data_IF_665560544909
#
_entry.id   IF_665560544909
#
_cell.length_a   1.000
_cell.length_b   1.000
_cell.length_c   1.000
_cell.angle_alpha   90.00
_cell.angle_beta   90.00
_cell.angle_gamma   90.00
#
_symmetry.space_group_name_H-M   'P 1'
#
loop_
_entity.id
_entity.type
_entity.pdbx_description
1 polymer ?
#
# COMPACT_ATOMS: atom_id res chain seq x y z
N UNK A 1 -3.19 17.27 -13.56
CA UNK A 1 -1.71 16.99 -14.59
C UNK A 1 -1.11 18.97 -15.09
N UNK A 2 0.43 18.33 -15.09
CA UNK A 2 1.05 19.55 -14.99
C UNK A 2 1.61 19.21 -16.50
N UNK A 3 2.03 20.55 -17.67
CA UNK A 3 2.58 20.28 -19.01
C UNK A 3 3.38 21.24 -19.07
N UNK A 4 4.96 20.50 -19.23
CA UNK A 4 6.13 20.85 -19.83
C UNK A 4 6.58 20.56 -21.18
N UNK A 5 7.56 21.20 -22.32
CA UNK A 5 8.28 20.65 -23.09
C UNK A 5 7.41 19.35 -24.20
N UNK A 6 6.33 19.47 -23.90
CA UNK A 6 4.89 18.52 -24.61
C UNK A 6 5.19 17.18 -24.19
N UNK A 7 4.83 17.19 -22.91
CA UNK A 7 4.80 16.05 -22.13
C UNK A 7 4.32 16.36 -20.98
N UNK A 8 3.28 15.89 -20.55
CA UNK A 8 2.42 16.05 -19.68
C UNK A 8 2.53 15.29 -18.15
N UNK A 9 2.72 15.57 -17.26
CA UNK A 9 2.96 14.93 -15.35
C UNK A 9 1.97 14.38 -15.21
N UNK A 10 1.75 13.59 -14.53
CA UNK A 10 0.36 13.13 -13.19
C UNK A 10 1.04 13.11 -11.95
N UNK A 11 1.05 14.00 -11.34
CA UNK A 11 1.47 14.43 -9.82
C UNK A 11 1.17 13.13 -9.20
N UNK A 12 1.04 12.39 -8.18
CA UNK A 12 1.17 11.50 -7.14
C UNK A 12 1.02 11.37 -6.26
N UNK A 13 1.66 12.70 -5.51
CA UNK A 13 2.12 13.32 -4.47
C UNK A 13 1.36 14.35 -3.45
N UNK A 14 0.06 14.19 -3.97
CA UNK A 14 -0.76 14.54 -3.65
C UNK A 14 -2.04 14.28 -2.27
N UNK A 15 -1.37 13.01 -1.82
CA UNK A 15 -1.71 11.87 -0.89
C UNK A 15 -1.27 12.08 0.65
N UNK A 16 -1.97 11.67 1.33
CA UNK A 16 -1.97 12.12 2.69
C UNK A 16 -0.05 11.74 3.23
N UNK A 17 0.11 10.77 2.32
CA UNK A 17 1.89 10.35 2.71
C UNK A 17 2.92 10.99 1.50
N UNK A 18 2.22 11.88 0.45
CA UNK A 18 2.98 12.00 -0.40
C UNK A 18 3.57 10.97 -1.39
N UNK A 19 3.19 9.95 -1.54
CA UNK A 19 3.23 8.95 -2.05
C UNK A 19 1.90 7.82 -3.26
N UNK A 20 2.35 7.67 -4.20
CA UNK A 20 1.45 7.30 -5.37
C UNK A 20 0.54 5.88 -4.98
N UNK A 21 1.22 5.26 -4.11
CA UNK A 21 0.43 4.31 -3.27
C UNK A 21 -0.69 4.84 -2.32
N UNK A 22 -1.00 5.89 -2.27
CA UNK A 22 -2.01 6.50 -0.85
C UNK A 22 -2.81 6.42 -1.89
N UNK A 23 -3.64 6.59 -3.01
CA UNK A 23 -4.72 5.73 -3.70
C UNK A 23 -5.11 4.59 -3.26
N UNK A 24 -4.09 3.39 -3.11
CA UNK A 24 -4.65 2.16 -3.22
C UNK A 24 -4.60 1.93 -1.76
N UNK A 25 -3.75 2.55 -1.32
CA UNK A 25 -4.16 2.24 0.20
C UNK A 25 -4.72 2.57 1.26
N UNK A 26 -5.44 3.65 0.68
CA UNK A 26 -6.82 4.33 1.06
C UNK A 26 -7.89 3.56 1.37
N UNK A 27 -8.13 2.89 -0.03
CA UNK A 27 -9.49 1.90 0.09
C UNK A 27 -8.79 0.41 0.21
N UNK A 28 -7.97 0.11 0.06
CA UNK A 28 -7.80 -1.33 0.50
C UNK A 28 -7.78 -2.72 1.67
N UNK A 29 -7.92 -1.44 2.74
CA UNK A 29 -8.70 -1.42 4.24
C UNK A 29 -10.14 -2.34 4.14
N UNK A 30 -11.03 -1.30 3.33
CA UNK A 30 -12.29 -1.09 3.19
C UNK A 30 -12.76 -2.02 2.20
N UNK A 31 -11.66 -2.81 1.04
CA UNK A 31 -12.33 -3.87 0.34
C UNK A 31 -11.88 -4.72 1.21
N UNK A 32 -11.24 -4.93 1.90
CA UNK A 32 -10.90 -6.35 2.66
C UNK A 32 -11.64 -6.28 3.51
N UNK A 33 -12.15 -5.56 4.95
CA UNK A 33 -13.37 -5.73 5.40
C UNK A 33 -14.36 -6.23 5.25
N UNK A 34 -14.86 -5.36 3.53
CA UNK A 34 -16.33 -5.72 3.17
C UNK A 34 -16.16 -7.06 2.44
N UNK A 35 -14.99 -7.65 1.81
CA UNK A 35 -14.88 -8.91 1.36
C UNK A 35 -15.00 -9.68 2.56
N UNK A 36 -14.38 -9.70 3.55
CA UNK A 36 -14.41 -10.41 4.77
C UNK A 36 -15.67 -10.85 5.32
N UNK A 37 -16.35 -9.54 5.62
CA UNK A 37 -17.73 -9.27 6.13
C UNK A 37 -18.89 -10.18 4.79
N UNK A 38 -18.73 -10.32 3.36
CA UNK A 38 -19.10 -10.88 2.58
C UNK A 38 -18.80 -12.37 2.62
N UNK A 39 -17.52 -13.09 3.04
CA UNK A 39 -17.24 -14.18 3.18
C UNK A 39 -17.45 -14.85 4.53
N UNK A 40 -18.19 -14.01 5.75
CA UNK A 40 -18.49 -14.47 6.89
C UNK A 40 -17.37 -14.93 7.58
N UNK A 41 -16.06 -14.29 7.39
CA UNK A 41 -15.00 -14.23 8.15
C UNK A 41 -15.10 -13.90 9.55
N UNK A 42 -14.51 -14.87 10.38
CA UNK A 42 -14.29 -14.60 11.76
C UNK A 42 -12.86 -14.01 12.25
N UNK A 43 -12.16 -13.98 11.38
CA UNK A 43 -10.75 -13.78 12.16
C UNK A 43 -9.62 -11.96 11.67
N UNK A 44 -9.70 -11.95 12.64
CA UNK A 44 -9.31 -10.32 12.50
C UNK A 44 -7.90 -10.31 11.30
N UNK A 45 -7.87 -9.79 10.73
CA UNK A 45 -6.91 -9.25 9.30
C UNK A 45 -5.61 -8.51 9.76
N UNK A 46 -4.63 -9.32 9.76
CA UNK A 46 -3.01 -8.78 10.80
C UNK A 46 -2.55 -8.82 9.15
N UNK A 47 -2.11 -7.68 8.81
CA UNK A 47 -1.28 -6.84 7.33
C UNK A 47 0.15 -7.16 7.92
N UNK A 48 0.63 -7.73 7.29
CA UNK A 48 2.68 -7.92 7.30
C UNK A 48 3.12 -7.35 5.70
N UNK A 49 3.68 -5.67 6.43
CA UNK A 49 4.38 -4.77 5.01
C UNK A 49 5.88 -4.52 5.53
N UNK A 50 6.78 -5.34 4.20
CA UNK A 50 8.06 -5.04 4.24
C UNK A 50 7.93 -3.56 3.57
N UNK A 51 8.74 -2.98 3.61
CA UNK A 51 9.30 -1.50 3.07
C UNK A 51 10.39 -1.10 2.97
N UNK A 52 10.85 -0.47 2.40
CA UNK A 52 12.11 0.38 1.49
C UNK A 52 11.50 1.78 2.03
N UNK A 53 9.99 2.16 2.66
CA UNK A 53 10.12 3.68 3.04
C UNK A 53 8.45 3.90 2.59
N UNK A 54 8.27 3.54 1.57
CA UNK A 54 6.71 3.95 1.06
C UNK A 54 5.85 3.51 1.52
N UNK A 55 5.66 2.20 1.12
CA UNK A 55 4.47 1.49 1.00
C UNK A 55 4.25 1.30 2.34
N UNK A 56 4.77 1.07 3.24
CA UNK A 56 4.70 1.06 4.77
C UNK A 56 4.39 2.66 5.30
N UNK A 57 4.41 3.61 4.84
CA UNK A 57 4.30 4.47 5.62
C UNK A 57 2.62 4.93 5.03
N UNK A 58 2.13 4.37 3.55
CA UNK A 58 0.88 4.80 3.35
C UNK A 58 0.30 3.43 3.26
N UNK A 59 0.51 2.66 3.83
CA UNK A 59 -0.31 1.29 4.47
C UNK A 59 -0.78 1.79 5.92
N UNK A 60 0.69 2.00 6.26
CA UNK A 60 -0.08 2.26 8.44
C UNK A 60 -0.76 3.56 7.94
N UNK A 61 -0.65 4.39 7.21
CA UNK A 61 -2.34 5.75 6.84
C UNK A 61 -3.22 5.46 6.29
N UNK A 62 -3.46 4.24 5.92
CA UNK A 62 -4.52 3.87 5.12
C UNK A 62 -4.89 3.13 5.94
N UNK A 63 -4.43 1.86 6.82
CA UNK A 63 -4.99 1.06 7.91
C UNK A 63 -5.38 1.54 9.39
N UNK A 64 -4.87 2.50 9.97
CA UNK A 64 -5.07 3.15 10.91
C UNK A 64 -6.26 3.41 11.30
N UNK A 65 -6.82 2.60 12.62
CA UNK A 65 -8.00 2.83 13.18
C UNK A 65 -9.29 2.05 12.70
N UNK A 66 -9.29 1.31 11.00
CA UNK A 66 -9.79 0.33 10.86
C UNK A 66 -10.04 -0.49 11.61
N UNK A 67 -11.68 -1.06 11.72
CA UNK A 67 -12.11 -1.79 12.29
C UNK A 67 -11.85 -3.11 11.62
N UNK A 68 -11.09 -4.31 12.47
CA UNK A 68 -11.40 -5.75 11.55
C UNK A 68 -9.77 -5.65 11.33
N UNK A 69 -8.45 -5.41 11.50
CA UNK A 69 -7.56 -5.29 10.76
C UNK A 69 -6.51 -4.75 11.71
N UNK A 70 -5.14 -5.40 11.60
CA UNK A 70 -4.01 -4.98 12.51
C UNK A 70 -2.85 -4.83 11.58
N UNK A 71 -2.17 -3.97 11.67
CA UNK A 71 -1.14 -3.64 10.71
C UNK A 71 0.15 -3.60 11.57
N UNK A 72 1.48 -4.44 10.95
CA UNK A 72 2.49 -4.93 11.27
C UNK A 72 3.51 -3.97 10.16
N UNK A 73 4.20 -3.38 10.14
CA UNK A 73 5.39 -2.38 8.86
C UNK A 73 6.62 -2.70 9.76
N UNK A 74 7.76 -3.54 8.89
CA UNK A 74 8.91 -3.97 8.89
C UNK A 74 9.73 -3.07 7.76
N UNK A 75 10.97 -2.27 8.75
CA UNK A 75 11.98 -1.52 7.80
C UNK A 75 13.13 -2.00 8.45
N UNK A 76 14.14 -1.35 7.07
CA UNK A 76 15.28 -1.85 7.66
C UNK A 76 16.16 -0.42 8.50
N UNK A 77 16.45 -0.64 9.31
CA UNK A 77 17.13 0.86 10.52
C UNK A 77 17.92 1.17 9.48
N UNK A 78 18.43 2.53 9.33
CA UNK A 78 19.08 3.37 8.63
C UNK A 78 18.50 3.16 6.59
N UNK A 79 18.04 2.19 6.40
CA UNK A 79 17.42 2.05 4.74
C UNK A 79 16.65 2.38 4.37
N UNK A 80 16.30 3.67 5.25
CA UNK A 80 15.11 4.66 4.65
C UNK A 80 15.15 5.79 4.86
N UNK A 81 14.74 6.54 4.09
CA UNK A 81 14.90 8.55 4.33
C UNK A 81 14.48 8.61 5.77
N UNK A 82 15.21 9.75 6.41
CA UNK A 82 14.75 10.67 8.27
C UNK A 82 13.25 10.77 7.91
N UNK A 83 12.50 11.48 6.60
CA UNK A 83 11.37 11.87 6.63
C UNK A 83 10.33 10.29 6.49
N UNK A 84 10.60 9.42 5.89
CA UNK A 84 10.07 7.87 5.99
C UNK A 84 9.57 7.69 6.86
N UNK A 85 10.75 7.25 7.89
CA UNK A 85 11.19 6.65 9.09
C UNK A 85 10.15 7.45 9.88
N UNK A 86 10.21 8.92 10.27
CA UNK A 86 9.48 9.38 11.29
C UNK A 86 7.76 9.47 10.93
N UNK A 87 7.52 9.15 9.63
CA UNK A 87 6.15 9.34 8.98
C UNK A 87 5.81 7.86 9.81
N UNK A 88 6.33 6.91 9.69
CA UNK A 88 6.18 5.67 10.34
C UNK A 88 5.85 5.50 11.83
N UNK A 89 7.21 6.16 12.28
CA UNK A 89 7.09 6.04 13.80
C UNK A 89 6.07 7.15 14.62
N UNK A 90 5.64 8.12 14.19
CA UNK A 90 4.55 8.94 14.05
C UNK A 90 3.12 8.86 13.65
N UNK A 91 3.19 8.06 12.79
CA UNK A 91 1.69 7.18 12.64
C UNK A 91 0.96 6.83 13.79
N UNK A 92 0.07 7.53 14.07
CA UNK A 92 -1.22 7.45 15.23
C UNK A 92 -2.18 6.32 14.70
N UNK A 93 -2.91 5.22 15.74
CA UNK A 93 -3.70 4.41 15.13
C UNK A 93 -3.44 3.29 16.44
N UNK A 94 -4.38 2.97 16.95
CA UNK A 94 -4.50 1.94 17.84
C UNK A 94 -4.41 0.10 17.47
N UNK A 95 -4.52 0.67 16.07
CA UNK A 95 -3.98 -0.96 15.51
C UNK A 95 -2.45 -1.42 14.47
N UNK A 96 -2.06 0.07 14.67
CA UNK A 96 -0.58 0.27 13.84
C UNK A 96 0.65 -0.15 14.42
N UNK A 97 1.50 -0.85 14.07
CA UNK A 97 2.62 -1.40 14.81
C UNK A 97 4.33 -1.22 13.44
N UNK A 98 5.51 -0.27 13.87
CA UNK A 98 6.32 -0.61 12.90
C UNK A 98 7.66 -1.10 13.57
N UNK A 99 8.54 -1.98 12.99
CA UNK A 99 9.53 -2.45 13.97
C UNK A 99 10.68 -2.47 12.81
N UNK A 100 11.98 -1.53 13.16
CA UNK A 100 13.12 -1.17 12.48
C UNK A 100 13.78 -2.38 12.71
N UNK A 101 14.38 -3.53 11.57
CA UNK A 101 15.20 -4.35 11.62
C UNK A 101 16.81 -4.01 11.49
N UNK A 102 17.73 -5.12 11.85
CA UNK A 102 19.03 -5.07 11.60
C UNK A 102 18.90 -5.38 10.61
N UNK A 103 19.55 -4.80 8.80
CA UNK A 103 19.36 -5.41 7.73
C UNK A 103 18.97 -4.68 6.37
N UNK A 104 19.18 -5.31 5.75
CA UNK A 104 18.51 -4.25 4.25
C UNK A 104 17.04 -4.69 3.91
N UNK A 105 16.28 -3.77 2.93
CA UNK A 105 15.12 -4.27 2.54
C UNK A 105 14.65 -5.93 2.67
N UNK A 106 15.97 -6.53 1.08
CA UNK A 106 15.29 -7.53 1.10
C UNK A 106 15.36 -8.76 2.36
N UNK A 107 15.76 -8.43 3.31
CA UNK A 107 16.11 -9.35 4.73
C UNK A 107 14.76 -8.89 5.28
N UNK A 108 13.97 -8.08 5.30
CA UNK A 108 12.79 -7.51 5.71
C UNK A 108 11.56 -8.21 5.17
N UNK A 109 12.05 -8.37 3.48
CA UNK A 109 10.87 -8.82 2.61
C UNK A 109 10.83 -10.31 2.94
N UNK A 110 12.39 -10.96 2.86
CA UNK A 110 12.60 -12.37 2.95
C UNK A 110 11.87 -13.13 4.58
N UNK A 111 11.87 -12.18 5.42
CA UNK A 111 11.21 -12.07 6.35
C UNK A 111 9.83 -12.60 6.55
N UNK A 112 9.30 -11.47 6.33
CA UNK A 112 7.95 -11.73 5.81
C UNK A 112 7.14 -12.77 5.38
N UNK A 113 8.01 -12.87 3.85
CA UNK A 113 7.56 -13.95 3.01
C UNK A 113 7.86 -15.51 3.87
N UNK A 114 8.84 -15.59 4.80
CA UNK A 114 9.27 -16.80 5.74
C UNK A 114 7.99 -16.89 6.31
N UNK A 115 7.01 -16.19 7.23
CA UNK A 115 5.96 -15.68 8.21
C UNK A 115 4.78 -16.52 7.17
N UNK A 116 4.92 -15.90 5.98
CA UNK A 116 3.75 -16.26 5.02
C UNK A 116 3.85 -17.89 4.67
N UNK A 117 4.84 -18.27 4.83
CA UNK A 117 5.28 -19.78 4.34
C UNK A 117 4.95 -20.62 5.26
N UNK A 118 4.48 -20.03 6.58
CA UNK A 118 4.93 -21.01 7.33
C UNK A 118 3.26 -20.72 7.96
N UNK A 119 3.35 -22.57 8.11
CA UNK A 119 2.12 -23.24 7.94
C UNK A 119 1.28 -23.58 9.42
N UNK A 120 2.58 -23.64 10.12
CA UNK A 120 1.70 -23.83 11.72
C UNK A 120 1.54 -22.64 12.71
N UNK A 121 2.36 -21.92 12.22
CA UNK A 121 2.18 -20.39 13.06
C UNK A 121 1.19 -19.86 12.45
N UNK A 122 0.55 -19.88 10.97
CA UNK A 122 -0.50 -19.66 10.47
C UNK A 122 -2.19 -20.43 10.99
N UNK A 123 -1.40 -21.85 11.52
CA UNK A 123 -2.88 -21.90 12.32
C UNK A 123 -2.79 -21.88 13.56
N UNK A 124 -1.89 -21.51 14.23
CA UNK A 124 -1.92 -20.97 15.27
C UNK A 124 -2.43 -19.54 15.25
N UNK A 125 -2.29 -18.89 14.39
CA UNK A 125 -2.92 -17.24 14.41
C UNK A 125 -4.30 -17.61 14.24
N UNK A 126 -4.89 -18.18 13.45
CA UNK A 126 -5.94 -18.79 12.65
C UNK A 126 -6.68 -19.65 14.25
N UNK A 127 -6.10 -20.29 15.25
CA UNK A 127 -6.92 -20.32 16.45
C UNK A 127 -6.96 -19.14 17.44
N UNK A 128 -6.20 -18.08 16.89
CA UNK A 128 -6.23 -17.10 18.24
C UNK A 128 -7.01 -15.91 17.63
N UNK A 129 -7.82 -16.42 16.22
CA UNK A 129 -8.72 -15.63 15.53
C UNK A 129 -8.22 -14.29 14.34
N UNK A 130 -6.86 -14.96 14.26
CA UNK A 130 -6.08 -14.05 13.44
C UNK A 130 -5.81 -14.41 12.12
N UNK A 131 -5.93 -13.66 10.84
CA UNK A 131 -5.20 -14.22 9.85
C UNK A 131 -4.48 -13.33 9.11
N UNK A 132 -3.17 -14.19 8.38
CA UNK A 132 -2.55 -13.30 7.49
C UNK A 132 -2.51 -12.69 6.70
N UNK A 133 -2.56 -10.90 6.07
CA UNK A 133 -2.46 -10.90 5.05
C UNK A 133 -1.30 -9.65 4.53
N UNK A 134 -1.07 -8.89 3.09
CA UNK A 134 -0.25 -8.25 3.02
C UNK A 134 -0.85 -6.60 1.82
N UNK A 135 -0.04 -5.86 2.52
CA UNK A 135 -0.16 -4.45 1.47
C UNK A 135 0.69 -4.30 0.76
N UNK A 136 1.71 -5.11 0.41
CA UNK A 136 2.80 -5.31 -0.98
C UNK A 136 2.42 -5.57 -2.07
N UNK A 137 2.76 -5.46 -3.26
CA UNK A 137 2.24 -5.63 -4.39
C UNK A 137 1.55 -7.04 -4.77
N UNK A 138 2.30 -8.18 -4.06
CA UNK A 138 1.71 -9.42 -3.98
C UNK A 138 -0.16 -8.93 -3.86
N UNK A 139 -0.76 -8.12 -3.10
CA UNK A 139 -2.17 -8.10 -2.92
C UNK A 139 -2.86 -7.55 -3.93
N UNK A 140 -3.43 -8.19 -5.11
CA UNK A 140 -3.98 -7.32 -6.09
C UNK A 140 -5.11 -6.46 -5.83
N UNK A 141 -5.75 -5.84 -4.83
CA UNK A 141 -6.67 -4.99 -4.16
C UNK A 141 -5.44 -3.95 -4.02
N UNK A 142 -4.03 -4.04 -4.01
CA UNK A 142 -3.69 -2.73 -3.97
C UNK A 142 -3.13 -2.37 -5.23
N UNK A 143 -3.36 -3.48 -6.27
CA UNK A 143 -2.84 -3.03 -7.94
C UNK A 143 -3.98 -2.40 -8.68
N UNK A 144 -4.97 -3.20 -8.23
CA UNK A 144 -6.58 -2.71 -9.31
C UNK A 144 -6.88 -1.38 -9.27
N UNK A 145 -6.57 -0.71 -7.96
CA UNK A 145 -7.29 0.92 -7.82
C UNK A 145 -6.25 1.86 -8.30
N UNK A 146 -4.73 1.23 -8.80
CA UNK A 146 -3.88 2.13 -9.39
C UNK A 146 -3.93 2.49 -10.98
N UNK A 147 -4.86 1.79 -11.92
CA UNK A 147 -5.95 1.47 -12.84
C UNK A 147 -6.34 3.34 -13.20
N UNK A 148 -7.05 3.33 -12.04
CA UNK A 148 -7.84 4.81 -12.31
C UNK A 148 -6.66 6.36 -12.46
N UNK A 149 -5.43 5.54 -12.20
CA UNK A 149 -4.05 6.68 -12.72
C UNK A 149 -4.11 7.19 -14.15
N UNK A 150 -4.53 6.22 -14.98
CA UNK A 150 -4.26 5.91 -16.15
C UNK A 150 -5.68 6.51 -17.14
N UNK A 151 -6.78 6.22 -16.55
CA UNK A 151 -7.71 6.57 -17.04
C UNK A 151 -8.49 8.19 -16.73
N UNK A 152 -8.20 8.51 -15.31
CA UNK A 152 -7.61 9.73 -15.19
C UNK A 152 -7.39 10.65 -16.01
N UNK A 153 -6.33 10.32 -16.56
CA UNK A 153 -5.10 11.01 -17.06
C UNK A 153 -5.35 10.89 -18.76
N UNK A 154 -5.64 10.23 -19.11
CA UNK A 154 -6.47 9.78 -20.08
C UNK A 154 -7.11 10.88 -20.80
N UNK A 155 -8.28 10.42 -19.83
CA UNK A 155 -9.97 11.51 -19.35
C UNK A 155 -9.65 13.10 -19.46
N UNK A 156 -8.52 13.45 -18.77
CA UNK A 156 -7.91 14.37 -18.70
C UNK A 156 -7.80 15.23 -20.10
N UNK A 157 -6.67 14.24 -20.16
CA UNK A 157 -5.82 14.78 -21.80
C UNK A 157 -6.93 15.24 -22.69
N UNK A 158 -8.05 14.10 -23.24
CA UNK A 158 -8.97 14.24 -23.82
C UNK A 158 -10.14 15.52 -23.43
N UNK A 159 -10.59 15.39 -22.42
CA UNK A 159 -11.19 17.04 -21.71
C UNK A 159 -10.81 18.35 -22.20
N UNK A 160 -9.42 18.19 -21.71
CA UNK A 160 -8.57 19.38 -22.38
C UNK A 160 -8.05 19.48 -23.45
N UNK A 161 -8.72 18.98 -24.72
CA UNK A 161 -8.57 18.98 -25.83
C UNK A 161 -6.96 19.02 -26.60
N UNK A 162 -6.35 18.53 -25.91
CA UNK A 162 -4.52 17.96 -25.98
C UNK A 162 -4.29 16.75 -26.81
N UNK A 163 -5.46 15.52 -26.25
CA UNK A 163 -5.60 14.28 -27.36
C UNK A 163 -6.79 14.40 -28.15
N UNK A 164 -6.66 13.63 -29.04
CA UNK A 164 -8.05 13.32 -30.02
C UNK A 164 -8.81 11.57 -29.40
N UNK A 165 -9.88 11.50 -29.67
CA UNK A 165 -10.63 10.61 -29.24
C UNK A 165 -9.60 9.06 -29.94
N UNK A 166 -9.26 8.10 -28.75
CA UNK A 166 -8.71 7.07 -29.72
C UNK A 166 -7.18 7.56 -29.97
N UNK A 167 -6.49 8.64 -29.66
CA UNK A 167 -5.58 8.75 -29.90
C UNK A 167 -4.58 8.06 -28.79
N UNK A 168 -3.68 7.49 -29.28
CA UNK A 168 -2.55 6.84 -28.45
C UNK A 168 -1.78 7.41 -27.55
N UNK A 169 -1.28 7.23 -26.10
CA UNK A 169 -0.58 7.67 -25.18
C UNK A 169 0.54 6.42 -25.01
N UNK A 170 1.51 7.53 -24.85
CA UNK A 170 2.83 6.81 -24.25
C UNK A 170 2.57 6.98 -22.43
N UNK A 171 2.69 5.70 -22.18
CA UNK A 171 3.04 6.20 -20.53
C UNK A 171 4.36 5.94 -20.15
N UNK A 172 4.96 6.36 -19.68
CA UNK A 172 6.15 6.64 -18.94
C UNK A 172 6.39 6.34 -17.51
N UNK A 173 6.80 5.73 -16.83
CA UNK A 173 6.57 5.11 -14.96
C UNK A 173 7.80 5.30 -14.60
N UNK A 174 8.48 6.28 -13.75
CA UNK A 174 9.68 6.08 -13.45
C UNK A 174 10.56 5.26 -12.39
#
# INVERSE_FOLDING_TARGET
LAKADGMYFLELFHGKTIAFKDMALSILPYLMTTAAKKNHAKNEIVILTATSGDTGKAAMAGFADVPGTRIIVFYPKNGVSRVQELQMLTQKGANTSVVGIEGNFDDAQTGVKKIFGDKEFAKELDAMGFQLSSANSINIGRLVPQVVYYVYAYAKLLANGEIEKNEKVNVVVP
#
